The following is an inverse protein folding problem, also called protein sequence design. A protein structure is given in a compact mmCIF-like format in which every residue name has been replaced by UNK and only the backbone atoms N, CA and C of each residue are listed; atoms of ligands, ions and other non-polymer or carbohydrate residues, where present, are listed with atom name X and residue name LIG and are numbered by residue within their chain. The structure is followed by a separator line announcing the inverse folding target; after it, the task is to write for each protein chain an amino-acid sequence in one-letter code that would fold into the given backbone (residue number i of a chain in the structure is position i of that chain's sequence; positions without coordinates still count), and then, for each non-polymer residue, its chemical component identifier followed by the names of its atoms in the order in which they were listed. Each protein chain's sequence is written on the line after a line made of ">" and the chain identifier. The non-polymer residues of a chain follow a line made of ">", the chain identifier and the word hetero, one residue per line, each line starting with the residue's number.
data_IF_352734279387
#
_entry.id   IF_352734279387
#
_cell.length_a   1.000
_cell.length_b   1.000
_cell.length_c   1.000
_cell.angle_alpha   90.00
_cell.angle_beta   90.00
_cell.angle_gamma   90.00
#
_symmetry.space_group_name_H-M   'P 1'
#
loop_
_entity.id
_entity.type
_entity.pdbx_description
1 polymer ?
#
# COMPACT_ATOMS: atom_id res chain seq x y z
N UNK A 1 -1.41 4.85 -17.44
CA UNK A 1 -2.43 4.23 -17.01
C UNK A 1 -1.45 3.15 -16.06
N UNK A 2 -1.81 3.91 -14.40
CA UNK A 2 -1.26 3.05 -13.79
C UNK A 2 -1.43 1.22 -13.50
N UNK A 3 -0.13 0.72 -12.92
CA UNK A 3 -0.47 -0.59 -13.00
C UNK A 3 -0.28 -0.80 -11.52
N UNK A 4 0.25 0.01 -10.55
CA UNK A 4 0.28 -0.72 -9.17
C UNK A 4 -0.81 0.68 -8.44
N UNK A 5 -0.66 0.86 -7.09
CA UNK A 5 -0.98 1.59 -6.08
C UNK A 5 -0.35 1.13 -4.97
N UNK A 6 -0.71 2.26 -3.91
CA UNK A 6 -0.11 1.90 -2.49
C UNK A 6 -1.78 1.71 -1.95
N UNK A 7 -1.79 0.65 -1.06
CA UNK A 7 -2.39 -0.30 -0.67
C UNK A 7 -2.77 -0.52 0.93
N UNK A 8 -3.86 0.14 1.33
CA UNK A 8 -3.82 -0.46 2.89
C UNK A 8 -4.02 -1.70 3.40
N UNK A 9 -3.03 -2.50 3.76
CA UNK A 9 -3.56 -3.64 3.96
C UNK A 9 -3.84 -4.34 5.62
N UNK A 10 -4.60 -4.96 6.04
CA UNK A 10 -4.99 -5.20 7.29
C UNK A 10 -3.85 -6.72 7.05
N UNK A 11 -3.44 -7.16 8.64
CA UNK A 11 -2.23 -8.19 9.03
C UNK A 11 -3.20 -8.35 9.61
N UNK A 12 -3.12 -9.98 10.26
CA UNK A 12 -3.65 -10.85 11.35
C UNK A 12 -2.98 -11.99 11.36
N UNK A 13 -2.14 -11.87 12.50
CA UNK A 13 -0.97 -12.75 12.28
C UNK A 13 -1.18 -13.73 13.62
N UNK A 14 -2.04 -13.36 14.08
CA UNK A 14 -3.11 -14.28 15.11
C UNK A 14 -2.38 -13.92 16.58
N UNK A 15 -1.39 -13.15 17.13
CA UNK A 15 -1.27 -12.48 17.99
C UNK A 15 -2.14 -11.16 17.78
N UNK A 16 -2.81 -10.42 17.15
CA UNK A 16 -3.15 -9.01 16.72
C UNK A 16 -3.71 -8.44 15.47
N UNK A 17 -3.70 -7.68 15.49
CA UNK A 17 -4.42 -6.82 14.24
C UNK A 17 -3.45 -5.78 13.92
N UNK A 18 -2.79 -5.52 13.09
CA UNK A 18 -2.10 -4.17 12.64
C UNK A 18 -2.35 -4.00 10.93
N UNK A 19 -2.04 -2.83 10.71
CA UNK A 19 -2.12 -2.40 8.90
C UNK A 19 -0.83 -1.65 8.82
N UNK A 20 -0.61 -2.17 7.74
CA UNK A 20 1.03 -1.67 6.21
C UNK A 20 0.69 -0.96 5.45
N UNK A 21 1.11 0.09 5.26
CA UNK A 21 1.27 0.44 3.40
C UNK A 21 1.83 -0.63 2.56
N UNK A 22 0.93 -1.04 1.34
CA UNK A 22 1.75 -1.76 0.36
C UNK A 22 1.88 -1.34 -1.00
N UNK A 23 2.68 -1.63 -1.78
CA UNK A 23 2.45 -1.79 -3.45
C UNK A 23 1.48 -2.72 -3.97
N UNK A 24 0.62 -2.72 -4.22
CA UNK A 24 -0.79 -3.44 -5.10
C UNK A 24 -0.74 -3.48 -6.59
N UNK A 25 -0.43 -4.59 -6.91
CA UNK A 25 0.22 -5.00 -8.39
C UNK A 25 -1.37 -5.15 -9.45
N UNK A 26 -2.04 -4.39 -10.16
CA UNK A 26 -2.67 -5.12 -11.14
C UNK A 26 -1.88 -5.63 -12.15
N UNK A 27 -1.99 -7.43 -12.21
CA UNK A 27 -1.45 -8.29 -12.78
C UNK A 27 -2.31 -8.67 -13.55
N UNK A 28 -2.58 -9.15 -15.15
CA UNK A 28 -3.20 -9.81 -15.82
C UNK A 28 -3.34 -11.18 -15.42
N UNK A 29 -2.66 -11.99 -14.89
CA UNK A 29 -2.92 -13.00 -13.95
C UNK A 29 -3.73 -13.05 -12.78
N UNK A 30 -3.68 -11.35 -12.23
CA UNK A 30 -4.38 -11.30 -10.86
C UNK A 30 -3.98 -10.69 -10.35
N UNK A 31 -4.77 -9.94 -9.17
CA UNK A 31 -3.66 -8.78 -7.98
C UNK A 31 -2.13 -9.63 -7.74
N UNK A 32 -1.10 -8.79 -6.91
CA UNK A 32 -0.42 -9.11 -6.20
C UNK A 32 -0.05 -7.98 -5.79
N UNK A 33 0.52 -8.45 -4.28
CA UNK A 33 1.09 -7.23 -3.85
C UNK A 33 2.41 -7.39 -2.84
N UNK A 34 3.45 -6.47 -2.42
CA UNK A 34 4.46 -6.54 -1.96
C UNK A 34 4.78 -6.75 -0.25
N UNK A 35 5.20 -7.82 0.09
CA UNK A 35 5.51 -8.95 0.91
C UNK A 35 5.95 -7.70 2.22
N UNK A 36 6.20 -6.81 1.99
CA UNK A 36 6.63 -5.60 3.30
C UNK A 36 5.96 -4.51 3.13
N UNK A 37 5.73 -3.68 4.02
CA UNK A 37 5.22 -2.67 3.88
C UNK A 37 6.60 -1.30 3.44
N UNK A 38 6.15 -0.61 2.83
CA UNK A 38 7.72 0.28 2.29
C UNK A 38 6.96 1.80 2.00
N UNK A 39 8.17 2.24 2.87
CA UNK A 39 7.86 3.97 2.29
C UNK A 39 9.62 4.65 2.40
N UNK A 40 9.91 5.01 1.52
CA UNK A 40 11.23 5.33 1.43
C UNK A 40 11.29 6.99 0.50
N UNK A 41 12.03 7.88 0.64
CA UNK A 41 12.08 8.85 -0.05
C UNK A 41 13.65 9.69 0.22
N UNK A 42 14.04 10.23 -0.91
CA UNK A 42 15.48 10.52 -0.95
C UNK A 42 15.68 12.36 0.06
N UNK A 43 14.25 12.81 -0.11
CA UNK A 43 14.08 13.96 0.51
C UNK A 43 12.80 14.85 1.18
N UNK A 44 12.86 15.54 1.83
CA UNK A 44 11.04 15.93 2.41
C UNK A 44 9.93 15.79 2.04
N UNK A 45 10.51 16.79 0.78
CA UNK A 45 9.14 16.99 -0.32
C UNK A 45 8.92 15.75 -0.94
N UNK A 46 9.78 14.58 -1.16
CA UNK A 46 9.19 13.27 -1.73
C UNK A 46 8.86 12.75 -1.09
N UNK A 47 9.10 13.15 0.39
CA UNK A 47 8.55 12.06 1.12
C UNK A 47 6.79 12.23 1.40
N UNK A 48 6.95 13.53 1.19
CA UNK A 48 5.15 14.29 1.50
C UNK A 48 4.40 13.73 0.11
N UNK A 49 5.73 14.07 -0.80
CA UNK A 49 4.26 13.50 -2.03
C UNK A 49 3.85 12.26 -2.29
N UNK A 50 5.01 11.34 -1.27
CA UNK A 50 4.35 9.90 -1.57
C UNK A 50 3.32 9.76 -0.19
N UNK A 51 3.53 10.49 0.47
CA UNK A 51 2.50 10.57 1.43
C UNK A 51 0.89 10.79 1.49
N UNK A 52 1.20 11.65 0.26
CA UNK A 52 0.09 12.59 -0.14
C UNK A 52 -0.77 11.28 -1.19
N UNK A 53 0.32 10.44 -2.33
CA UNK A 53 -0.36 9.67 -3.11
C UNK A 53 -0.73 8.53 -1.84
N UNK A 54 0.02 8.19 -1.12
CA UNK A 54 -0.44 7.46 0.04
C UNK A 54 -1.98 7.50 0.44
N UNK A 55 -1.93 8.45 0.90
CA UNK A 55 -3.45 9.22 1.38
C UNK A 55 -4.54 8.69 0.24
N UNK A 56 -4.30 9.68 -0.98
CA UNK A 56 -5.19 9.19 -2.02
C UNK A 56 -5.76 7.96 -2.41
N UNK A 57 -4.83 6.86 -2.32
CA UNK A 57 -4.70 5.66 -2.46
C UNK A 57 -5.47 4.81 -1.65
N UNK A 58 -5.37 5.47 -0.37
CA UNK A 58 -6.20 4.72 0.75
C UNK A 58 -7.79 5.36 0.84
N UNK A 59 -7.85 6.50 0.27
CA UNK A 59 -9.39 6.73 -0.10
C UNK A 59 -9.91 6.04 -1.20
N UNK A 60 -9.53 6.29 -2.64
CA UNK A 60 -9.67 5.39 -3.44
C UNK A 60 -10.00 3.94 -3.27
N UNK A 61 -9.45 3.45 -2.87
CA UNK A 61 -9.05 2.08 -2.58
C UNK A 61 -9.61 1.39 -1.55
N UNK A 62 -9.43 1.83 -0.58
CA UNK A 62 -10.05 1.39 1.22
C UNK A 62 -8.66 0.89 1.25
N UNK A 63 -9.37 -0.02 2.87
CA UNK A 63 -8.73 -0.96 3.19
C UNK A 63 -8.73 -2.74 2.57
N UNK A 64 -7.90 -3.43 2.65
CA UNK A 64 -7.97 -4.87 2.00
C UNK A 64 -7.27 -5.65 3.01
N UNK A 65 -7.76 -6.90 3.36
CA UNK A 65 -7.10 -8.14 4.00
C UNK A 65 -6.15 -8.45 3.43
N UNK A 66 -4.59 -8.74 4.19
CA UNK A 66 -3.47 -8.81 3.30
C UNK A 66 -3.39 -10.44 2.56
N UNK A 67 -4.47 -11.34 3.65
CA UNK A 67 -4.37 -12.72 3.43
C UNK A 67 -6.15 -13.05 3.27
#
# INVERSE_FOLDING_TARGET
>A
MSTWHYQAMRHDDGLGVWYGIHEYYHLPSGPGWSLTPLLTGESVEELKEILKMIEQDIYKHGVKDYE
#
